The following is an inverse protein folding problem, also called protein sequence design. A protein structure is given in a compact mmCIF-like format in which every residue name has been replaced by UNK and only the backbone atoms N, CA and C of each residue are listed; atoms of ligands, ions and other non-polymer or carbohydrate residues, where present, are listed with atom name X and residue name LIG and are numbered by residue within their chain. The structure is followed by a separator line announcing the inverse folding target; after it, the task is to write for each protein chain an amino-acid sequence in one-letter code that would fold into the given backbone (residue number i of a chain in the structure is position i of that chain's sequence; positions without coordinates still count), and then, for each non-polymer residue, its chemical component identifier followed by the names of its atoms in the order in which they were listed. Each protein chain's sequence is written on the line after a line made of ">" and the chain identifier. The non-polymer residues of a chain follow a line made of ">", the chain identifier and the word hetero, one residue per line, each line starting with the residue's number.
data_IF_574508992446
#
_entry.id   IF_574508992446
#
_cell.length_a   1.000
_cell.length_b   1.000
_cell.length_c   1.000
_cell.angle_alpha   90.00
_cell.angle_beta   90.00
_cell.angle_gamma   90.00
#
_symmetry.space_group_name_H-M   'P 1'
#
loop_
_entity.id
_entity.type
_entity.pdbx_description
1 polymer ?
#
# COMPACT_ATOMS: atom_id res chain seq x y z
N UNK A 1 35.86 -47.84 31.75
CA UNK A 1 37.39 -48.33 31.88
C UNK A 1 38.08 -48.01 33.32
N UNK A 2 38.02 -49.17 33.88
CA UNK A 2 38.95 -49.27 34.99
C UNK A 2 40.36 -48.64 35.19
N UNK A 3 40.46 -47.43 36.19
CA UNK A 3 41.79 -46.93 36.19
C UNK A 3 43.34 -47.66 37.10
N UNK A 4 44.24 -47.88 36.70
CA UNK A 4 45.52 -48.61 37.47
C UNK A 4 46.11 -47.78 38.57
N UNK A 5 45.25 -46.20 38.34
CA UNK A 5 45.95 -45.42 39.56
C UNK A 5 45.24 -45.00 40.97
N UNK A 6 45.67 -45.71 42.02
CA UNK A 6 45.16 -45.33 42.92
C UNK A 6 44.40 -44.72 44.11
N UNK A 7 45.19 -43.21 43.02
CA UNK A 7 44.58 -41.38 43.31
C UNK A 7 43.38 -41.60 42.88
N UNK A 8 42.94 -42.44 41.51
CA UNK A 8 41.66 -41.95 40.74
C UNK A 8 40.13 -42.67 41.07
N UNK A 9 39.46 -41.72 41.28
CA UNK A 9 37.86 -42.08 42.04
C UNK A 9 37.28 -43.50 41.28
N UNK A 10 37.64 -43.71 39.83
CA UNK A 10 37.33 -45.30 39.36
C UNK A 10 38.56 -46.12 38.91
N UNK A 11 39.47 -46.27 40.31
CA UNK A 11 40.29 -47.04 40.45
C UNK A 11 39.55 -49.03 40.48
N UNK A 12 40.53 -49.69 39.96
CA UNK A 12 39.81 -50.94 39.13
C UNK A 12 40.84 -51.88 39.81
N UNK A 13 41.19 -52.43 40.96
CA UNK A 13 42.52 -52.88 42.14
C UNK A 13 42.58 -54.17 40.70
N UNK A 14 41.95 -55.12 40.37
CA UNK A 14 41.57 -56.40 39.73
C UNK A 14 42.55 -55.94 38.22
N UNK A 15 42.66 -55.06 37.08
CA UNK A 15 43.48 -54.07 36.58
C UNK A 15 44.60 -53.61 37.02
N UNK A 16 44.93 -53.45 38.76
CA UNK A 16 46.20 -52.68 38.87
C UNK A 16 47.12 -53.71 38.97
N UNK A 17 47.01 -55.28 39.93
CA UNK A 17 47.71 -56.32 40.08
C UNK A 17 47.55 -57.17 38.65
N UNK A 18 46.71 -57.02 37.67
CA UNK A 18 47.43 -57.59 36.44
C UNK A 18 48.67 -56.99 35.93
N UNK A 19 48.40 -55.53 35.96
CA UNK A 19 49.52 -54.77 35.57
C UNK A 19 50.58 -54.60 36.15
N UNK A 20 50.51 -54.73 37.66
CA UNK A 20 52.31 -54.20 37.97
C UNK A 20 52.22 -55.89 38.98
N UNK A 21 51.87 -57.17 39.32
CA UNK A 21 52.46 -57.96 39.71
C UNK A 21 51.52 -59.10 38.76
N UNK A 22 51.33 -59.51 37.50
CA UNK A 22 51.00 -60.41 36.66
C UNK A 22 51.80 -61.74 36.87
N UNK A 23 53.56 -61.77 37.45
CA UNK A 23 54.13 -62.85 37.19
C UNK A 23 54.38 -63.18 39.01
N UNK A 24 53.32 -62.16 39.79
CA UNK A 24 53.25 -62.83 41.44
C UNK A 24 52.78 -64.65 41.87
N UNK A 25 53.49 -65.35 42.71
CA UNK A 25 52.74 -66.34 43.21
C UNK A 25 51.62 -66.31 44.20
N UNK A 26 50.96 -67.41 43.78
CA UNK A 26 49.63 -67.23 44.72
C UNK A 26 50.04 -66.94 46.52
N UNK A 27 51.44 -67.87 47.10
CA UNK A 27 52.16 -67.72 48.44
C UNK A 27 52.32 -65.88 48.52
N UNK A 28 53.48 -65.73 47.67
CA UNK A 28 53.84 -63.50 48.00
C UNK A 28 52.61 -62.90 47.69
N UNK A 29 51.20 -63.27 46.81
CA UNK A 29 49.88 -62.58 47.03
C UNK A 29 49.21 -62.83 48.55
N UNK A 30 49.16 -63.76 49.36
CA UNK A 30 48.98 -64.13 50.15
C UNK A 30 49.48 -63.32 51.53
N UNK A 31 50.80 -63.63 51.47
CA UNK A 31 51.91 -62.64 52.38
C UNK A 31 52.15 -61.00 52.41
N UNK A 32 51.82 -60.67 51.01
CA UNK A 32 51.19 -59.58 50.80
C UNK A 32 50.14 -58.54 51.15
N UNK A 33 48.69 -59.74 51.46
CA UNK A 33 47.81 -59.71 51.73
C UNK A 33 47.70 -59.38 53.52
N UNK A 34 48.80 -60.12 53.92
CA UNK A 34 48.73 -60.21 55.36
C UNK A 34 49.58 -59.31 55.93
N UNK A 35 50.44 -58.55 55.02
CA UNK A 35 50.89 -57.22 55.32
C UNK A 35 49.75 -56.54 55.13
N UNK A 36 49.38 -56.24 53.99
CA UNK A 36 48.50 -54.74 53.90
C UNK A 36 47.52 -54.94 54.78
N UNK A 37 47.13 -55.74 55.72
CA UNK A 37 46.29 -55.49 56.72
C UNK A 37 46.39 -55.16 57.66
N UNK A 38 47.78 -55.98 58.24
CA UNK A 38 48.79 -55.50 59.47
C UNK A 38 49.07 -53.73 58.76
N UNK A 39 49.53 -53.33 58.30
CA UNK A 39 49.73 -52.15 58.13
C UNK A 39 48.76 -50.99 57.89
N UNK A 40 47.49 -51.60 57.19
CA UNK A 40 45.67 -51.17 57.63
C UNK A 40 45.65 -50.73 58.82
N UNK A 41 46.19 -51.67 60.01
CA UNK A 41 45.98 -51.95 60.97
C UNK A 41 46.55 -50.76 61.66
N UNK A 42 48.11 -51.13 61.47
CA UNK A 42 48.91 -49.80 62.17
C UNK A 42 48.16 -48.25 61.61
N UNK A 43 48.28 -48.21 60.31
CA UNK A 43 47.90 -46.94 59.63
C UNK A 43 46.30 -46.31 60.18
N UNK A 44 45.23 -46.94 60.62
CA UNK A 44 44.30 -46.84 61.47
C UNK A 44 44.78 -45.78 62.60
N UNK A 45 45.61 -46.47 63.66
CA UNK A 45 45.88 -45.77 64.48
C UNK A 45 47.00 -44.21 63.56
N UNK A 46 47.72 -44.66 62.99
CA UNK A 46 48.94 -43.17 62.44
C UNK A 46 47.21 -42.32 61.70
N UNK A 47 46.57 -42.90 61.06
CA UNK A 47 45.57 -41.80 60.73
C UNK A 47 44.63 -40.98 61.68
N UNK A 48 44.10 -41.77 62.90
CA UNK A 48 43.19 -41.14 63.76
C UNK A 48 44.35 -40.21 64.74
N UNK A 49 45.60 -40.59 64.57
CA UNK A 49 46.72 -38.91 65.24
C UNK A 49 46.92 -37.99 64.24
N UNK A 50 47.08 -38.94 63.20
CA UNK A 50 46.90 -37.46 61.80
C UNK A 50 46.22 -36.43 61.83
N UNK A 51 45.10 -37.65 61.94
CA UNK A 51 43.06 -36.46 61.94
C UNK A 51 43.16 -35.70 63.45
N UNK A 52 43.86 -36.36 64.21
CA UNK A 52 43.42 -35.78 65.71
C UNK A 52 44.60 -34.66 65.92
N UNK A 53 46.06 -34.60 65.21
CA UNK A 53 46.72 -33.56 65.20
C UNK A 53 46.34 -32.03 64.31
N UNK A 54 45.69 -32.78 63.08
CA UNK A 54 45.34 -31.72 62.08
C UNK A 54 43.68 -31.64 61.93
N UNK A 55 43.46 -31.54 63.01
CA UNK A 55 41.41 -32.00 63.10
C UNK A 55 41.33 -30.03 63.10
N UNK A 56 41.69 -29.03 63.31
CA UNK A 56 41.42 -28.08 63.23
C UNK A 56 41.34 -27.62 61.81
N UNK A 57 42.47 -27.99 61.12
CA UNK A 57 42.26 -27.37 59.25
C UNK A 57 41.31 -28.50 58.76
N UNK A 58 41.38 -29.44 59.16
CA UNK A 58 40.04 -30.30 58.29
C UNK A 58 38.57 -29.56 58.82
N UNK A 59 38.51 -28.94 59.69
CA UNK A 59 37.33 -28.45 60.20
C UNK A 59 37.06 -27.00 58.89
N UNK A 60 38.05 -26.37 59.24
CA UNK A 60 38.35 -24.85 58.21
C UNK A 60 38.25 -25.45 56.92
N UNK A 61 38.58 -26.67 56.74
CA UNK A 61 38.80 -26.69 54.73
C UNK A 61 37.37 -27.19 54.46
N UNK A 62 36.51 -27.88 55.59
CA UNK A 62 35.11 -28.49 55.46
C UNK A 62 34.17 -27.11 55.63
N UNK A 63 34.50 -26.12 56.32
CA UNK A 63 33.69 -24.91 57.05
C UNK A 63 33.72 -24.28 55.50
N UNK A 64 35.50 -23.96 54.91
CA UNK A 64 35.33 -23.47 53.40
C UNK A 64 34.40 -23.65 52.44
N UNK A 65 34.89 -25.09 52.02
CA UNK A 65 33.70 -26.14 51.18
C UNK A 65 32.21 -25.61 51.38
N UNK A 66 31.59 -25.56 52.77
CA UNK A 66 30.13 -25.63 53.01
C UNK A 66 30.40 -24.19 52.67
N UNK A 67 30.96 -22.84 53.06
CA UNK A 67 30.54 -22.06 52.28
C UNK A 67 30.81 -21.04 50.74
N UNK A 68 31.47 -22.24 50.11
CA UNK A 68 31.81 -22.36 48.58
C UNK A 68 30.28 -22.93 48.46
N UNK A 69 29.74 -24.06 48.85
CA UNK A 69 28.75 -24.76 48.30
C UNK A 69 27.66 -23.70 48.68
N UNK A 70 27.29 -23.16 49.78
CA UNK A 70 26.26 -22.14 50.45
C UNK A 70 26.18 -20.58 49.36
N UNK A 71 27.24 -20.25 48.75
CA UNK A 71 27.90 -19.58 47.61
C UNK A 71 27.41 -19.73 46.46
N UNK A 72 27.17 -21.36 45.94
CA UNK A 72 27.12 -21.43 45.04
C UNK A 72 25.58 -21.60 44.78
N UNK A 73 24.76 -22.06 45.70
CA UNK A 73 23.84 -22.52 45.88
C UNK A 73 22.75 -21.29 46.34
N UNK A 74 23.34 -19.77 46.68
CA UNK A 74 22.87 -18.86 46.94
C UNK A 74 22.81 -18.37 45.18
N UNK A 75 21.01 -18.58 45.06
CA UNK A 75 20.60 -18.00 43.70
C UNK A 75 20.39 -17.16 43.00
N UNK A 76 21.82 -16.29 43.49
CA UNK A 76 21.91 -14.55 42.39
C UNK A 76 21.95 -14.89 41.00
N UNK A 77 22.37 -15.78 40.51
CA UNK A 77 21.83 -16.15 38.70
C UNK A 77 20.69 -16.23 38.56
N UNK A 78 19.98 -16.91 38.77
CA UNK A 78 18.14 -16.80 38.60
C UNK A 78 17.92 -15.37 39.03
N UNK A 79 17.72 -14.65 40.11
CA UNK A 79 17.24 -13.17 40.56
C UNK A 79 18.55 -12.04 39.75
N UNK A 80 19.24 -12.29 39.09
CA UNK A 80 20.18 -11.06 38.57
C UNK A 80 19.46 -10.27 37.48
N UNK A 81 18.70 -11.37 37.02
CA UNK A 81 18.27 -10.08 35.42
C UNK A 81 16.65 -10.14 35.73
N UNK A 82 15.96 -10.71 36.91
CA UNK A 82 14.80 -10.22 37.16
C UNK A 82 14.49 -8.50 37.45
N UNK A 83 14.90 -7.58 38.18
CA UNK A 83 14.82 -6.29 38.26
C UNK A 83 15.56 -5.84 36.64
N UNK A 84 16.55 -6.48 36.31
CA UNK A 84 16.75 -5.75 34.53
C UNK A 84 15.73 -5.79 33.48
N UNK A 85 15.10 -6.94 33.58
CA UNK A 85 13.84 -7.30 32.86
C UNK A 85 12.93 -6.36 33.30
N UNK A 86 12.51 -6.15 34.79
CA UNK A 86 11.23 -5.48 34.99
C UNK A 86 11.67 -4.04 34.52
N UNK A 87 12.72 -3.48 34.84
CA UNK A 87 13.25 -2.20 34.54
C UNK A 87 12.93 -1.59 33.02
N UNK A 88 13.34 -2.93 32.39
CA UNK A 88 13.23 -2.70 31.10
C UNK A 88 11.69 -2.46 30.02
N UNK A 89 10.53 -3.83 30.93
CA UNK A 89 9.55 -3.28 30.75
C UNK A 89 8.43 -2.40 31.13
N UNK A 90 9.32 -1.53 32.38
CA UNK A 90 8.72 -0.22 32.54
C UNK A 90 9.39 0.84 31.89
N UNK A 91 10.75 0.81 31.31
CA UNK A 91 10.81 1.92 30.39
C UNK A 91 9.83 1.48 28.81
N UNK A 92 10.01 0.74 28.37
CA UNK A 92 9.00 0.10 26.99
C UNK A 92 7.48 0.98 27.60
N UNK A 93 6.42 0.54 29.03
CA UNK A 93 5.12 1.06 28.90
C UNK A 93 5.82 2.48 29.02
N UNK A 94 6.83 3.07 29.26
CA UNK A 94 6.93 4.59 29.45
C UNK A 94 6.50 5.30 27.98
N UNK A 95 7.46 4.52 26.99
CA UNK A 95 7.84 4.90 26.15
C UNK A 95 6.94 4.85 25.06
N UNK A 96 6.17 3.37 25.06
CA UNK A 96 4.88 3.20 24.36
C UNK A 96 3.39 4.72 25.12
N UNK A 97 3.53 5.06 26.15
CA UNK A 97 2.34 5.79 26.78
C UNK A 97 3.13 7.36 26.09
N UNK A 98 3.92 7.78 25.96
CA UNK A 98 4.73 8.92 25.07
C UNK A 98 4.89 8.43 23.91
N UNK A 99 5.24 7.75 22.75
CA UNK A 99 4.90 7.85 21.42
C UNK A 99 3.71 7.47 21.31
N UNK A 100 2.86 6.63 22.03
CA UNK A 100 1.55 6.84 21.17
C UNK A 100 0.61 7.89 20.60
N UNK A 101 0.89 9.14 21.57
CA UNK A 101 0.03 9.99 21.02
C UNK A 101 0.89 10.71 20.32
N UNK A 102 2.31 10.77 20.03
CA UNK A 102 2.86 10.87 19.09
C UNK A 102 2.81 10.72 17.53
N UNK A 103 2.61 9.10 17.40
CA UNK A 103 2.37 8.45 16.70
C UNK A 103 0.65 8.69 16.16
N UNK A 104 0.18 8.74 16.93
CA UNK A 104 -1.30 9.05 16.26
C UNK A 104 -1.52 10.86 15.82
N UNK A 105 -1.27 11.44 16.60
CA UNK A 105 -0.57 13.03 15.73
C UNK A 105 0.36 12.98 14.34
N UNK A 106 1.77 12.20 14.28
CA UNK A 106 2.52 12.03 13.00
C UNK A 106 1.10 10.97 12.02
N UNK A 107 0.42 10.57 12.42
CA UNK A 107 -0.73 9.01 11.38
C UNK A 107 -1.68 10.17 11.49
N UNK A 108 -2.18 11.30 12.04
CA UNK A 108 -3.44 12.50 11.72
C UNK A 108 -2.55 13.03 10.34
N UNK A 109 -1.28 13.76 11.08
CA UNK A 109 -0.71 14.78 10.30
C UNK A 109 -0.06 13.75 8.53
N UNK A 110 -0.31 12.81 8.49
CA UNK A 110 -0.21 12.22 6.95
C UNK A 110 -0.75 11.94 6.29
N UNK A 111 -2.12 11.53 7.33
CA UNK A 111 -3.10 11.84 6.75
C UNK A 111 -3.93 12.92 6.00
N UNK A 112 -3.85 13.79 6.69
CA UNK A 112 -4.32 15.18 6.36
C UNK A 112 -3.03 15.78 4.95
N UNK A 113 -2.05 14.98 4.98
CA UNK A 113 -0.71 15.41 4.09
C UNK A 113 -1.00 14.45 2.83
N UNK A 114 -1.52 13.28 2.85
CA UNK A 114 -2.08 12.74 1.95
C UNK A 114 -3.14 12.94 1.32
N UNK A 115 -4.20 13.23 1.95
CA UNK A 115 -5.41 13.64 1.64
C UNK A 115 -5.41 15.40 0.86
N UNK A 116 -4.50 15.59 1.36
CA UNK A 116 -4.61 17.51 0.67
C UNK A 116 -3.39 16.87 -0.62
N UNK A 117 -2.65 16.62 -0.79
CA UNK A 117 -1.68 15.98 -1.63
C UNK A 117 -2.82 15.36 -2.99
N UNK A 118 -3.43 14.42 -2.78
CA UNK A 118 -4.84 14.11 -3.47
C UNK A 118 -5.34 15.12 -3.76
N UNK A 119 -6.16 15.80 -3.04
CA UNK A 119 -6.82 17.17 -3.73
C UNK A 119 -6.53 18.20 -4.68
N UNK A 120 -5.07 18.33 -4.12
CA UNK A 120 -4.15 19.41 -5.01
C UNK A 120 -3.91 18.77 -6.78
N UNK A 121 -3.35 17.65 -6.65
CA UNK A 121 -3.04 16.35 -7.87
C UNK A 121 -4.60 16.35 -8.61
N UNK A 122 -5.31 16.15 -7.89
CA UNK A 122 -6.90 15.78 -9.01
C UNK A 122 -7.77 17.11 -8.69
N UNK A 123 -7.32 18.29 -8.48
CA UNK A 123 -8.27 19.63 -8.13
C UNK A 123 -8.85 20.06 -9.59
N UNK A 124 -8.13 19.42 -10.77
CA UNK A 124 -8.87 19.71 -11.91
C UNK A 124 -10.17 19.02 -12.07
N UNK A 125 -10.02 17.73 -11.58
CA UNK A 125 -11.24 16.73 -11.67
C UNK A 125 -12.44 17.24 -11.13
N UNK A 126 -12.44 17.74 -9.64
CA UNK A 126 -13.14 18.34 -8.63
C UNK A 126 -14.26 19.49 -9.51
N UNK A 127 -13.09 20.57 -10.11
CA UNK A 127 -13.97 21.84 -10.76
C UNK A 127 -14.12 21.35 -12.10
N UNK A 128 -13.85 20.10 -12.90
CA UNK A 128 -14.11 19.94 -14.17
C UNK A 128 -15.99 20.25 -14.35
N UNK A 129 -16.77 19.43 -13.16
CA UNK A 129 -18.09 20.33 -14.07
C UNK A 129 -18.73 20.98 -14.24
N UNK A 130 -17.88 21.75 -12.81
CA UNK A 130 -18.41 23.60 -12.98
C UNK A 130 -17.95 24.10 -14.38
N UNK A 131 -16.57 23.50 -14.61
CA UNK A 131 -15.98 24.69 -16.08
C UNK A 131 -16.25 23.88 -17.35
N UNK A 132 -16.95 22.78 -17.46
CA UNK A 132 -17.72 22.51 -18.51
C UNK A 132 -19.17 22.81 -18.62
N UNK A 133 -20.31 22.74 -17.50
CA UNK A 133 -20.65 24.06 -17.65
C UNK A 133 -20.92 24.90 -18.06
N UNK A 134 -19.97 25.81 -17.42
CA UNK A 134 -19.40 27.54 -17.81
C UNK A 134 -19.46 27.76 -19.22
N UNK A 135 -18.15 26.31 -19.87
CA UNK A 135 -18.17 26.43 -20.97
C UNK A 135 -18.97 26.33 -22.14
N UNK A 136 -19.87 25.13 -21.67
CA UNK A 136 -21.19 25.28 -22.45
C UNK A 136 -22.15 26.50 -22.44
N UNK A 137 -22.06 27.12 -21.65
CA UNK A 137 -22.86 28.43 -21.22
C UNK A 137 -22.19 29.22 -22.96
N UNK A 138 -20.80 29.05 -22.94
CA UNK A 138 -19.93 30.06 -23.71
C UNK A 138 -20.01 29.51 -24.85
N UNK A 139 -20.11 28.37 -25.32
CA UNK A 139 -19.89 27.74 -26.61
C UNK A 139 -18.59 27.28 -26.93
N UNK A 140 -18.17 27.84 -25.74
CA UNK A 140 -16.84 26.87 -26.15
C UNK A 140 -16.65 25.65 -26.00
N UNK A 141 -17.03 24.92 -27.25
CA UNK A 141 -17.19 23.29 -26.77
C UNK A 141 -15.42 22.37 -27.35
N UNK A 142 -14.60 23.34 -28.07
CA UNK A 142 -13.61 22.62 -28.08
C UNK A 142 -12.87 22.44 -26.79
N UNK A 143 -12.92 23.47 -26.20
CA UNK A 143 -12.35 23.18 -24.62
C UNK A 143 -12.89 22.17 -23.89
N UNK A 144 -13.97 21.76 -23.80
CA UNK A 144 -15.10 20.90 -23.00
C UNK A 144 -14.42 19.50 -23.48
N UNK A 145 -14.18 19.38 -24.69
CA UNK A 145 -13.66 18.32 -25.29
C UNK A 145 -12.81 17.91 -24.84
N UNK A 146 -11.48 18.56 -24.97
CA UNK A 146 -10.55 18.29 -24.34
C UNK A 146 -10.31 18.40 -22.91
N UNK A 147 -11.03 18.82 -22.19
CA UNK A 147 -11.06 18.62 -20.66
C UNK A 147 -11.60 16.76 -20.65
N UNK A 148 -12.53 16.66 -21.00
CA UNK A 148 -13.35 15.11 -20.90
C UNK A 148 -12.23 14.39 -21.54
N UNK A 149 -11.37 14.41 -22.48
CA UNK A 149 -10.10 13.50 -22.90
C UNK A 149 -9.47 13.45 -21.68
N UNK A 150 -8.60 14.53 -21.28
CA UNK A 150 -7.71 14.50 -19.67
C UNK A 150 -8.64 14.25 -19.20
N UNK A 151 -9.72 14.60 -18.26
CA UNK A 151 -10.64 13.77 -17.41
C UNK A 151 -10.54 12.02 -17.68
N UNK A 152 -11.27 11.38 -18.43
CA UNK A 152 -10.79 10.53 -18.72
C UNK A 152 -9.56 9.39 -18.56
N UNK A 153 -8.41 10.18 -19.21
CA UNK A 153 -7.46 9.70 -18.74
C UNK A 153 -6.96 9.73 -17.12
N UNK A 154 -7.40 10.55 -16.49
CA UNK A 154 -7.39 10.65 -15.09
C UNK A 154 -7.63 10.09 -14.42
N UNK A 155 -9.05 9.15 -14.51
CA UNK A 155 -10.07 8.57 -14.05
C UNK A 155 -9.23 7.17 -14.19
N UNK A 156 -8.75 6.58 -15.29
CA UNK A 156 -8.20 5.52 -15.45
C UNK A 156 -6.91 5.23 -14.56
N UNK A 157 -6.34 6.22 -13.84
CA UNK A 157 -5.28 6.20 -13.32
C UNK A 157 -5.37 5.90 -11.52
N UNK A 158 -7.12 6.32 -11.18
CA UNK A 158 -7.38 6.36 -9.76
C UNK A 158 -8.49 5.78 -9.66
N UNK A 159 -9.11 4.16 -9.25
CA UNK A 159 -10.12 3.79 -8.29
C UNK A 159 -10.29 4.41 -7.04
N UNK A 160 -11.25 4.82 -6.66
CA UNK A 160 -11.68 5.44 -5.54
C UNK A 160 -13.06 6.30 -5.40
N UNK A 161 -13.60 5.45 -4.14
CA UNK A 161 -15.27 5.81 -4.00
C UNK A 161 -15.54 6.98 -4.30
N UNK A 162 -14.84 8.12 -4.08
CA UNK A 162 -15.23 9.18 -4.29
C UNK A 162 -15.12 10.08 -5.45
N UNK A 163 -13.97 9.44 -6.49
CA UNK A 163 -14.43 9.61 -7.72
C UNK A 163 -14.79 8.86 -8.42
N UNK A 164 -16.13 8.20 -8.13
CA UNK A 164 -16.78 7.29 -8.83
C UNK A 164 -18.18 8.41 -8.56
N UNK A 165 -18.56 9.00 -7.97
CA UNK A 165 -19.38 10.05 -7.93
C UNK A 165 -18.89 11.22 -8.55
N UNK A 166 -18.07 11.41 -8.53
CA UNK A 166 -17.23 12.58 -9.98
C UNK A 166 -17.64 12.07 -11.21
N UNK A 167 -16.73 10.36 -11.40
CA UNK A 167 -17.39 10.44 -12.93
C UNK A 167 -18.66 10.19 -13.40
N UNK A 168 -19.35 10.17 -12.49
CA UNK A 168 -20.67 9.91 -12.87
C UNK A 168 -21.43 11.18 -12.97
N UNK A 169 -20.75 12.08 -12.19
CA UNK A 169 -21.48 13.54 -12.83
C UNK A 169 -21.03 13.34 -14.67
N UNK A 170 -19.87 13.47 -14.46
CA UNK A 170 -18.93 13.79 -15.47
C UNK A 170 -19.48 12.99 -16.85
N UNK A 171 -19.94 11.78 -16.52
CA UNK A 171 -20.40 10.83 -17.43
C UNK A 171 -22.21 11.77 -18.28
N UNK A 172 -22.71 11.79 -17.13
CA UNK A 172 -23.96 12.83 -17.32
C UNK A 172 -23.94 14.19 -17.80
N UNK A 173 -22.89 14.35 -17.74
CA UNK A 173 -22.41 16.05 -18.96
C UNK A 173 -21.80 15.79 -19.99
N UNK A 174 -21.46 14.25 -20.27
CA UNK A 174 -20.78 14.36 -21.54
C UNK A 174 -22.25 13.78 -22.05
N UNK A 175 -23.45 13.33 -21.55
CA UNK A 175 -24.86 12.71 -22.35
C UNK A 175 -25.03 13.83 -22.54
N UNK A 176 -25.58 14.59 -21.59
CA UNK A 176 -26.12 15.99 -22.20
C UNK A 176 -25.27 16.79 -23.14
N UNK A 177 -24.12 16.74 -23.36
CA UNK A 177 -23.29 17.62 -24.64
C UNK A 177 -23.57 16.47 -26.00
N UNK A 178 -23.61 15.69 -25.76
CA UNK A 178 -23.85 14.52 -26.70
C UNK A 178 -25.78 14.88 -27.31
N UNK A 179 -26.70 15.16 -26.53
CA UNK A 179 -27.76 15.36 -26.91
C UNK A 179 -28.06 16.62 -27.82
N UNK A 180 -27.27 17.79 -27.01
CA UNK A 180 -27.11 18.86 -27.30
C UNK A 180 -26.71 18.84 -28.98
N UNK A 181 -25.00 18.18 -28.89
CA UNK A 181 -24.79 18.29 -30.15
C UNK A 181 -25.41 17.47 -31.54
N UNK A 182 -26.28 16.81 -30.96
CA UNK A 182 -27.09 15.74 -31.64
C UNK A 182 -28.42 16.87 -32.35
N UNK A 183 -29.03 17.72 -31.27
CA UNK A 183 -30.20 18.46 -31.55
C UNK A 183 -29.39 19.72 -32.83
N UNK A 184 -28.26 20.46 -32.47
CA UNK A 184 -27.72 21.21 -33.55
C UNK A 184 -27.58 20.88 -34.91
N UNK A 185 -27.10 19.37 -34.72
CA UNK A 185 -27.31 18.70 -35.75
C UNK A 185 -28.53 18.90 -36.78
N UNK A 186 -29.34 18.47 -36.00
CA UNK A 186 -30.65 18.29 -36.88
C UNK A 186 -31.58 19.68 -36.89
N UNK A 187 -30.86 20.96 -36.43
CA UNK A 187 -31.08 22.09 -36.76
C UNK A 187 -31.03 22.25 -38.06
N UNK A 188 -31.97 22.32 -39.05
CA UNK A 188 -31.61 22.72 -40.60
C UNK A 188 -31.90 24.34 -40.48
N UNK A 189 -31.53 25.57 -41.31
CA UNK A 189 -30.19 25.19 -42.16
C UNK A 189 -29.16 25.52 -41.37
N UNK A 190 -28.36 24.76 -40.99
CA UNK A 190 -27.02 25.05 -40.28
C UNK A 190 -25.77 25.27 -40.99
N UNK A 191 -24.35 25.74 -41.34
CA UNK A 191 -23.16 25.86 -41.95
C UNK A 191 -22.66 24.78 -42.34
N UNK A 192 -22.32 24.13 -42.91
CA UNK A 192 -21.63 23.01 -43.58
C UNK A 192 -20.46 23.04 -42.79
N UNK A 193 -19.77 24.18 -42.17
CA UNK A 193 -18.25 24.05 -41.12
C UNK A 193 -19.23 23.72 -40.08
N UNK A 194 -20.01 24.55 -39.60
CA UNK A 194 -20.66 23.78 -37.92
C UNK A 194 -20.76 22.27 -38.09
N UNK A 195 -21.57 21.91 -39.59
CA UNK A 195 -22.15 20.09 -39.26
C UNK A 195 -20.70 19.54 -38.98
N UNK A 196 -19.22 19.94 -39.62
CA UNK A 196 -18.71 19.49 -39.86
C UNK A 196 -17.79 19.34 -38.41
N UNK A 197 -17.89 20.10 -37.94
CA UNK A 197 -17.07 20.76 -36.38
C UNK A 197 -18.10 19.68 -35.66
N UNK A 198 -19.44 19.89 -35.21
CA UNK A 198 -19.41 19.24 -34.55
C UNK A 198 -19.57 17.36 -34.93
N UNK A 199 -19.46 17.18 -35.95
CA UNK A 199 -18.98 15.35 -35.97
C UNK A 199 -17.90 15.13 -35.52
N UNK A 200 -17.32 15.71 -35.78
CA UNK A 200 -15.45 16.19 -35.69
C UNK A 200 -15.67 15.33 -33.65
N UNK A 201 -16.49 16.55 -33.26
CA UNK A 201 -16.83 16.51 -31.76
C UNK A 201 -17.37 15.43 -31.51
N UNK A 202 -18.36 14.70 -32.00
CA UNK A 202 -19.41 13.65 -31.24
C UNK A 202 -18.17 12.62 -31.33
N UNK A 203 -17.48 12.48 -32.57
CA UNK A 203 -16.56 11.22 -33.11
C UNK A 203 -15.17 11.24 -31.70
N UNK A 204 -14.78 12.12 -31.31
CA UNK A 204 -14.05 12.44 -30.13
C UNK A 204 -14.80 12.22 -29.31
N UNK A 205 -15.81 12.04 -28.91
CA UNK A 205 -16.44 11.57 -27.74
C UNK A 205 -17.00 10.28 -27.77
N UNK A 206 -17.25 10.03 -29.02
CA UNK A 206 -17.87 8.32 -29.09
C UNK A 206 -17.21 7.53 -30.27
N UNK A 207 -16.36 7.13 -30.39
CA UNK A 207 -15.56 6.67 -31.45
C UNK A 207 -16.57 5.52 -32.43
N UNK A 208 -17.01 5.00 -31.46
CA UNK A 208 -17.96 3.54 -31.82
C UNK A 208 -19.76 4.44 -32.76
N UNK A 209 -19.96 5.65 -32.13
CA UNK A 209 -21.40 6.02 -33.03
C UNK A 209 -20.69 6.27 -34.42
N UNK A 210 -21.24 6.84 -35.31
CA UNK A 210 -20.92 7.33 -36.72
C UNK A 210 -22.31 8.70 -36.98
N UNK A 211 -21.80 9.73 -36.50
CA UNK A 211 -22.80 10.91 -36.34
C UNK A 211 -22.86 11.95 -37.80
N UNK A 212 -22.18 11.20 -38.44
CA UNK A 212 -22.25 11.69 -40.05
C UNK A 212 -23.41 10.89 -40.60
N UNK A 213 -23.31 9.31 -40.50
CA UNK A 213 -24.41 8.89 -40.96
C UNK A 213 -25.95 9.42 -40.58
N UNK A 214 -25.77 10.13 -39.23
CA UNK A 214 -27.57 10.24 -38.26
C UNK A 214 -27.58 11.60 -39.39
N UNK A 215 -26.68 12.69 -39.38
CA UNK A 215 -26.62 14.02 -40.38
C UNK A 215 -27.02 14.10 -41.47
N UNK A 216 -26.51 13.15 -42.19
CA UNK A 216 -26.93 12.52 -43.57
C UNK A 216 -28.36 12.40 -43.64
N UNK A 217 -28.45 11.23 -43.00
CA UNK A 217 -29.94 10.63 -43.07
C UNK A 217 -31.35 12.33 -42.44
N UNK A 218 -30.70 12.87 -41.30
CA UNK A 218 -31.85 14.47 -41.48
C UNK A 218 -31.69 15.20 -42.28
N UNK A 219 -30.70 15.36 -42.86
CA UNK A 219 -30.88 16.31 -44.15
C UNK A 219 -31.45 15.80 -45.15
N UNK A 220 -31.52 14.56 -45.66
CA UNK A 220 -32.08 13.83 -46.42
C UNK A 220 -33.53 14.36 -46.32
N UNK A 221 -34.15 13.58 -44.93
CA UNK A 221 -35.35 14.15 -44.56
C UNK A 221 -35.93 15.91 -44.83
N UNK A 222 -35.27 16.47 -44.08
CA UNK A 222 -35.22 17.70 -44.28
C UNK A 222 -35.60 18.41 -45.81
N UNK A 223 -34.85 17.86 -46.28
CA UNK A 223 -34.63 18.11 -48.30
C UNK A 223 -35.92 17.63 -48.92
N UNK A 224 -36.66 16.26 -48.07
CA UNK A 224 -37.55 15.95 -48.70
C UNK A 224 -39.23 16.39 -48.62
N UNK A 225 -39.05 16.99 -46.85
CA UNK A 225 -40.23 17.72 -46.16
C UNK A 225 -40.23 19.22 -47.31
N UNK A 226 -38.85 19.94 -47.81
CA UNK A 226 -38.79 21.41 -48.43
C UNK A 226 -39.30 20.81 -50.13
N UNK A 227 -39.10 19.51 -49.93
CA UNK A 227 -39.48 19.46 -51.79
C UNK A 227 -40.91 19.17 -51.68
N UNK A 228 -41.55 18.56 -50.68
CA UNK A 228 -42.68 18.41 -50.27
C UNK A 228 -43.71 19.59 -49.81
N UNK A 229 -43.00 20.18 -49.43
CA UNK A 229 -43.67 21.55 -49.20
C UNK A 229 -43.50 22.53 -50.55
N UNK A 230 -42.85 22.25 -51.52
CA UNK A 230 -42.51 22.84 -52.39
C UNK A 230 -43.81 22.27 -53.80
N UNK A 231 -44.63 20.91 -53.52
CA UNK A 231 -45.35 20.56 -54.41
C UNK A 231 -46.26 20.33 -53.87
N UNK A 232 -47.18 21.20 -53.24
CA UNK A 232 -48.52 21.60 -52.06
C UNK A 232 -48.45 22.99 -52.54
N UNK A 233 -49.70 23.78 -53.82
CA UNK A 233 -49.96 24.48 -54.30
C UNK A 233 -49.10 25.25 -54.71
N UNK A 234 -49.08 26.06 -55.76
CA UNK A 234 -48.38 27.49 -56.10
C UNK A 234 -49.32 28.26 -55.79
N UNK A 235 -50.29 28.58 -55.66
CA UNK A 235 -51.41 29.64 -55.14
C UNK A 235 -51.03 30.16 -53.72
N UNK A 236 -50.41 29.68 -52.57
CA UNK A 236 -49.84 30.13 -51.61
C UNK A 236 -48.63 31.04 -51.21
N UNK A 237 -47.64 30.59 -52.08
CA UNK A 237 -46.71 30.67 -52.17
C UNK A 237 -46.04 32.72 -52.31
N UNK A 238 -47.13 33.35 -52.30
CA UNK A 238 -47.22 35.33 -53.06
C UNK A 238 -47.10 35.60 -51.12
N UNK A 239 -47.91 35.13 -50.24
CA UNK A 239 -48.31 35.45 -48.91
C UNK A 239 -47.21 34.78 -47.99
N UNK A 240 -46.56 33.67 -47.92
CA UNK A 240 -45.72 33.02 -47.55
C UNK A 240 -44.27 33.36 -47.62
N UNK A 241 -43.75 33.42 -49.05
CA UNK A 241 -42.84 34.13 -49.54
C UNK A 241 -42.08 35.96 -48.66
N UNK A 242 -43.49 36.18 -48.24
CA UNK A 242 -42.85 37.47 -47.50
C UNK A 242 -42.60 37.19 -45.70
N UNK A 243 -43.16 36.46 -45.38
CA UNK A 243 -43.27 36.18 -43.61
C UNK A 243 -41.81 35.09 -43.90
N UNK A 244 -41.20 34.51 -44.52
CA UNK A 244 -40.06 33.44 -44.29
C UNK A 244 -38.38 34.35 -44.87
N UNK A 245 -38.40 34.87 -45.59
CA UNK A 245 -38.08 36.69 -46.23
C UNK A 245 -37.80 37.41 -45.10
N UNK A 246 -38.85 37.89 -44.41
CA UNK A 246 -38.88 39.19 -43.33
C UNK A 246 -38.45 38.46 -41.50
N UNK A 247 -38.46 37.12 -41.42
CA UNK A 247 -38.31 36.66 -40.28
C UNK A 247 -36.17 36.24 -41.08
N UNK A 248 -35.96 36.05 -41.80
CA UNK A 248 -34.56 35.91 -42.21
C UNK A 248 -33.55 37.29 -42.00
N UNK A 249 -34.28 38.41 -42.36
CA UNK A 249 -33.46 39.39 -42.70
C UNK A 249 -33.59 40.16 -41.18
N UNK A 250 -34.67 39.94 -40.15
CA UNK A 250 -34.47 40.02 -38.59
C UNK A 250 -33.59 39.29 -37.44
N UNK A 251 -32.64 38.01 -38.33
CA UNK A 251 -31.81 37.17 -37.16
C UNK A 251 -30.15 37.49 -38.04
N UNK A 252 -30.26 37.82 -38.80
CA UNK A 252 -28.48 38.19 -39.29
C UNK A 252 -28.67 39.99 -39.78
N UNK A 253 -27.98 40.32 -38.36
CA UNK A 253 -27.67 41.86 -38.10
C UNK A 253 -26.04 41.02 -37.73
N UNK A 254 -25.35 40.58 -39.40
CA UNK A 254 -23.83 40.47 -39.39
C UNK A 254 -23.90 41.09 -40.66
N UNK A 255 -23.30 42.28 -40.36
CA UNK A 255 -22.93 43.52 -41.82
C UNK A 255 -22.19 42.33 -42.62
N UNK A 256 -22.34 42.25 -44.02
CA UNK A 256 -22.16 41.75 -44.75
C UNK A 256 -21.98 42.67 -46.16
N UNK A 257 -20.94 43.56 -45.98
CA UNK A 257 -20.48 44.64 -47.02
C UNK A 257 -20.22 44.09 -48.62
N UNK A 258 -21.89 44.05 -49.20
CA UNK A 258 -21.37 43.86 -50.80
C UNK A 258 -20.78 44.69 -51.30
N UNK A 259 -19.66 44.40 -51.67
CA UNK A 259 -18.93 45.36 -52.51
C UNK A 259 -19.43 45.82 -54.00
N UNK A 260 -19.83 46.53 -53.91
CA UNK A 260 -20.55 46.38 -55.93
C UNK A 260 -18.95 46.04 -56.90
N UNK A 261 -19.08 45.26 -57.22
CA UNK A 261 -18.36 45.52 -59.05
C UNK A 261 -19.59 46.24 -59.84
N UNK A 262 -18.33 47.24 -59.96
CA UNK A 262 -19.11 47.77 -61.65
C UNK A 262 -18.88 47.19 -62.24
N UNK A 263 -19.55 47.27 -63.56
CA UNK A 263 -19.97 47.07 -64.90
C UNK A 263 -18.97 47.38 -65.70
N UNK A 264 -18.06 47.05 -66.73
CA UNK A 264 -17.46 46.91 -67.69
C UNK A 264 -16.77 48.61 -68.06
N UNK A 265 -15.24 48.17 -68.46
CA UNK A 265 -14.80 48.19 -70.15
C UNK A 265 -14.08 47.03 -70.01
#
# INVERSE_FOLDING_TARGET
>A
MGSTDITQPNFNPYYYLLAHKSNATFDELRQNLEHLQKTRADNKGASTTLVKNNIASFMEAVDIMKDIRRLSADDRKKNFYEPVIKLVEEISRIAHSMYDTDLARKDYSDIIRNALNVIQRYKFIFHLPQTIERSVKREEYEKVINDLVRARAAFETVDSKVFRNIQREVEQQIQNLRTLFRQRLTEFPSSLDDQKLFIRYLHSLDPRADPAWDCIIHQKVALIEVLRSCAVDPKQQHQQRKSFFFVRKSSTSCEFKFKKFSSFY
#
